data_IF_941061014227
#
_entry.id   IF_941061014227
#
_cell.length_a   1.000
_cell.length_b   1.000
_cell.length_c   1.000
_cell.angle_alpha   90.00
_cell.angle_beta   90.00
_cell.angle_gamma   90.00
#
_symmetry.space_group_name_H-M   'P 1'
#
loop_
_entity.id
_entity.type
_entity.pdbx_description
1 polymer ?
#
# COMPACT_ATOMS: atom_id res chain seq x y z
N UNK A 1 38.76 -10.38 17.80
CA UNK A 1 37.91 -9.01 17.89
C UNK A 1 38.77 -8.35 18.54
N UNK A 2 39.23 -6.63 18.06
CA UNK A 2 39.84 -6.02 19.51
C UNK A 2 38.68 -5.11 20.12
N UNK A 3 39.22 -5.01 21.17
CA UNK A 3 38.06 -4.26 22.06
C UNK A 3 37.63 -3.51 21.87
N UNK A 4 38.59 -1.92 20.96
CA UNK A 4 38.00 -1.03 20.41
C UNK A 4 36.70 -1.59 19.10
N UNK A 5 36.80 -2.80 18.08
CA UNK A 5 35.82 -3.17 17.41
C UNK A 5 34.51 -3.89 18.33
N UNK A 6 34.30 -3.98 19.55
CA UNK A 6 33.83 -4.84 20.33
C UNK A 6 32.95 -3.04 20.97
N UNK A 7 33.70 -2.44 21.61
CA UNK A 7 33.20 -1.23 22.24
C UNK A 7 32.38 -0.18 20.82
N UNK A 8 32.47 -0.22 19.35
CA UNK A 8 32.28 0.28 18.54
C UNK A 8 31.26 0.09 18.23
N UNK A 9 30.68 -1.62 18.10
CA UNK A 9 29.49 -2.19 18.01
C UNK A 9 28.45 -2.79 19.12
N UNK A 10 28.91 -1.31 19.95
CA UNK A 10 27.63 -1.69 21.64
C UNK A 10 27.61 -3.05 22.15
N UNK A 11 29.02 -3.98 22.08
CA UNK A 11 28.82 -5.28 22.48
C UNK A 11 28.70 -5.35 24.08
N UNK A 12 27.47 -5.45 24.89
CA UNK A 12 26.88 -5.58 26.13
C UNK A 12 28.22 -6.60 27.09
N UNK A 13 28.75 -7.40 26.15
CA UNK A 13 29.49 -8.73 26.81
C UNK A 13 31.08 -8.23 27.30
N UNK A 14 31.54 -6.88 26.26
CA UNK A 14 32.53 -6.19 26.81
C UNK A 14 33.18 -5.71 28.08
N UNK A 15 33.84 -6.22 29.06
CA UNK A 15 33.86 -5.85 30.10
C UNK A 15 35.56 -4.72 29.78
N UNK A 16 35.14 -3.21 30.06
CA UNK A 16 36.05 -2.29 29.86
C UNK A 16 35.80 -1.35 30.90
N UNK A 17 36.77 -0.71 31.13
CA UNK A 17 37.06 0.62 32.04
C UNK A 17 35.95 1.63 31.32
N UNK A 18 34.62 2.60 31.89
CA UNK A 18 34.18 3.53 31.49
C UNK A 18 35.31 4.59 30.47
N UNK A 19 36.09 5.01 31.37
CA UNK A 19 37.19 6.09 30.58
C UNK A 19 37.96 5.47 29.33
N UNK A 20 37.92 3.95 29.34
CA UNK A 20 38.66 3.53 27.89
C UNK A 20 37.32 3.47 27.21
N UNK A 21 35.66 3.18 27.55
CA UNK A 21 35.10 3.24 26.45
C UNK A 21 35.14 4.28 25.48
N UNK A 22 35.09 5.40 26.64
CA UNK A 22 34.73 6.70 26.17
C UNK A 22 35.76 7.31 25.12
N UNK A 23 37.24 7.10 25.31
CA UNK A 23 37.95 7.56 24.52
C UNK A 23 38.34 6.28 23.37
N UNK A 24 37.75 5.41 23.04
CA UNK A 24 37.38 4.80 22.12
C UNK A 24 36.41 5.36 21.40
N UNK A 25 35.20 5.75 21.66
CA UNK A 25 34.08 6.19 21.00
C UNK A 25 34.23 7.73 20.62
N UNK A 26 35.17 8.97 21.38
CA UNK A 26 35.90 9.69 21.21
C UNK A 26 36.75 9.66 19.80
N UNK A 27 37.94 8.74 19.82
CA UNK A 27 38.83 8.22 18.82
C UNK A 27 38.02 8.08 17.51
N UNK A 28 37.00 7.22 17.68
CA UNK A 28 36.18 7.38 16.29
C UNK A 28 35.41 7.97 16.04
N UNK A 29 34.54 9.52 16.57
CA UNK A 29 34.44 10.12 16.14
C UNK A 29 35.30 11.14 15.28
N UNK A 30 36.26 11.45 16.13
CA UNK A 30 37.92 12.23 15.81
C UNK A 30 38.12 11.71 14.22
N UNK A 31 38.23 10.64 13.99
CA UNK A 31 38.99 9.74 13.04
C UNK A 31 37.25 9.94 11.47
N UNK A 32 36.13 10.22 11.91
CA UNK A 32 34.80 9.98 11.27
C UNK A 32 35.07 8.58 11.17
N UNK A 33 35.60 7.57 12.12
CA UNK A 33 35.28 5.86 11.66
C UNK A 33 33.97 5.69 11.86
N UNK A 34 33.24 4.87 10.80
CA UNK A 34 32.38 4.17 11.15
C UNK A 34 32.68 2.80 10.87
N UNK A 35 31.89 1.69 12.00
CA UNK A 35 32.05 0.17 11.65
C UNK A 35 31.94 -0.09 10.20
N UNK A 36 32.55 -1.11 9.52
CA UNK A 36 32.53 -1.41 8.09
C UNK A 36 31.32 -2.46 8.31
N UNK A 37 30.11 -2.00 7.76
CA UNK A 37 28.68 -2.63 7.31
C UNK A 37 29.01 -3.91 7.22
N UNK A 38 29.76 -4.42 6.20
CA UNK A 38 29.87 -5.55 5.29
C UNK A 38 31.01 -6.84 6.32
N UNK A 39 31.56 -6.21 7.43
CA UNK A 39 31.78 -7.05 8.29
C UNK A 39 30.98 -7.41 9.49
N UNK A 40 29.97 -6.30 10.01
CA UNK A 40 29.22 -6.44 11.00
C UNK A 40 27.93 -7.31 10.24
N UNK A 41 27.76 -7.44 9.27
CA UNK A 41 26.54 -8.31 8.46
C UNK A 41 27.39 -9.48 8.09
N UNK A 42 28.58 -10.01 7.69
CA UNK A 42 29.32 -10.88 8.25
C UNK A 42 28.92 -11.53 9.24
N UNK A 43 29.45 -11.08 10.38
CA UNK A 43 29.38 -12.08 12.10
C UNK A 43 28.19 -11.89 12.52
N UNK A 44 27.49 -11.41 12.03
CA UNK A 44 25.63 -11.34 12.35
C UNK A 44 24.93 -12.03 11.97
N UNK A 45 25.04 -13.01 10.48
CA UNK A 45 24.51 -13.55 9.43
C UNK A 45 23.09 -12.70 9.14
N UNK A 46 23.20 -11.15 9.19
CA UNK A 46 21.93 -10.27 8.94
C UNK A 46 22.69 -8.98 8.58
N UNK A 47 21.81 -8.28 7.44
CA UNK A 47 21.91 -7.26 6.78
C UNK A 47 21.46 -6.33 7.27
N UNK A 48 20.55 -5.85 8.07
CA UNK A 48 20.09 -4.45 8.94
C UNK A 48 19.47 -4.34 7.49
N UNK A 49 18.80 -4.60 6.60
CA UNK A 49 18.00 -4.09 5.56
C UNK A 49 16.81 -4.72 5.30
N UNK A 50 15.75 -4.27 4.97
CA UNK A 50 14.39 -4.88 4.34
C UNK A 50 13.84 -4.20 2.88
N UNK A 51 13.74 -4.79 2.85
CA UNK A 51 12.56 -4.81 1.25
C UNK A 51 11.34 -3.96 1.21
N UNK A 52 10.81 -3.05 0.43
CA UNK A 52 9.26 -3.03 0.42
C UNK A 52 9.43 -2.44 -1.02
N UNK A 53 8.79 -3.60 -1.33
CA UNK A 53 8.42 -3.67 -3.01
C UNK A 53 7.16 -3.47 -3.13
N UNK A 54 7.12 -2.31 -3.96
CA UNK A 54 5.69 -1.98 -4.77
C UNK A 54 5.37 -1.55 -6.24
N UNK A 55 4.53 -1.93 -6.86
CA UNK A 55 3.89 -1.83 -8.25
C UNK A 55 4.34 -0.55 -9.01
N UNK A 56 5.17 0.29 -8.28
CA UNK A 56 5.35 1.55 -8.98
C UNK A 56 5.48 2.51 -7.61
N UNK A 57 6.62 2.37 -7.38
CA UNK A 57 7.14 3.68 -6.27
C UNK A 57 6.82 5.15 -6.68
N UNK A 58 6.65 5.68 -7.76
CA UNK A 58 6.04 6.78 -8.14
C UNK A 58 5.29 6.98 -8.27
N UNK A 59 4.18 6.28 -7.69
CA UNK A 59 2.65 6.45 -7.71
C UNK A 59 2.48 6.96 -5.99
N UNK A 60 2.15 8.22 -6.18
CA UNK A 60 1.87 9.24 -4.54
C UNK A 60 0.99 8.38 -3.68
N UNK A 61 0.17 7.27 -4.27
CA UNK A 61 -1.13 6.32 -3.42
C UNK A 61 0.13 5.89 -2.58
N UNK A 62 1.25 5.51 -2.66
CA UNK A 62 2.70 4.60 -1.76
C UNK A 62 3.47 5.62 -1.14
N UNK A 63 3.43 6.89 -0.98
CA UNK A 63 3.71 7.96 0.19
C UNK A 63 3.35 7.95 1.37
N UNK A 64 2.31 7.68 1.61
CA UNK A 64 1.95 6.94 3.28
C UNK A 64 2.61 5.76 3.52
N UNK A 65 2.35 4.59 2.73
CA UNK A 65 2.75 3.26 2.96
C UNK A 65 4.93 3.23 3.54
N UNK A 66 5.46 4.11 2.27
CA UNK A 66 6.87 4.22 2.42
C UNK A 66 6.70 4.83 3.58
N UNK A 67 6.40 5.86 4.04
CA UNK A 67 6.30 6.81 5.64
C UNK A 67 6.58 6.20 6.45
N UNK A 68 5.10 5.07 6.82
CA UNK A 68 5.13 3.97 8.03
C UNK A 68 5.91 2.49 7.60
N UNK A 69 6.44 2.33 6.83
CA UNK A 69 7.36 1.88 6.72
C UNK A 69 8.60 2.18 6.99
N UNK A 70 8.86 3.00 6.51
CA UNK A 70 10.55 3.86 6.94
C UNK A 70 10.54 4.22 7.96
N UNK A 71 9.68 4.81 8.79
CA UNK A 71 9.05 4.92 10.47
C UNK A 71 9.64 4.12 11.13
N UNK A 72 8.90 2.58 10.61
CA UNK A 72 9.29 1.51 11.68
C UNK A 72 10.56 0.52 11.53
N UNK A 73 10.92 1.01 9.89
CA UNK A 73 12.39 0.33 10.19
C UNK A 73 13.66 1.12 10.58
N UNK A 74 13.43 2.38 11.09
CA UNK A 74 14.46 3.42 11.78
C UNK A 74 14.25 2.79 13.00
N UNK A 75 13.21 3.23 13.69
CA UNK A 75 12.82 2.56 14.99
C UNK A 75 13.38 1.17 15.20
N UNK A 76 14.01 0.21 14.65
CA UNK A 76 14.31 -1.32 14.96
C UNK A 76 15.65 -1.44 14.50
N UNK A 77 16.46 -0.08 13.82
CA UNK A 77 18.09 -0.07 12.97
C UNK A 77 17.95 -1.25 12.39
N UNK A 78 17.15 -0.75 11.17
CA UNK A 78 17.10 -1.29 9.86
C UNK A 78 16.97 -0.28 8.91
N UNK A 79 17.75 -0.68 7.77
CA UNK A 79 17.72 0.41 6.38
C UNK A 79 16.80 -0.49 5.54
N UNK A 80 15.46 1.08 5.12
CA UNK A 80 14.44 0.37 3.84
C UNK A 80 15.22 0.21 2.69
N UNK A 81 14.95 -0.22 1.83
CA UNK A 81 15.62 -0.78 0.17
C UNK A 81 13.79 -0.24 -0.44
N UNK A 82 13.94 0.51 -1.49
CA UNK A 82 12.25 0.71 -2.44
C UNK A 82 12.64 -0.21 -3.41
N UNK A 83 12.03 -1.26 -3.87
CA UNK A 83 12.06 -2.09 -5.14
C UNK A 83 10.48 -1.72 -5.85
N UNK A 84 10.65 -1.91 -7.01
CA UNK A 84 9.73 -1.57 -8.15
C UNK A 84 9.13 -3.80 -8.21
N UNK A 85 7.92 -3.79 -8.10
CA UNK A 85 7.70 -5.46 -8.27
C UNK A 85 7.62 -6.01 -9.68
N UNK A 86 7.63 -4.95 -10.75
CA UNK A 86 7.32 -5.77 -11.85
C UNK A 86 8.97 -5.97 -12.44
N UNK A 87 9.91 -5.79 -11.74
CA UNK A 87 11.03 -6.74 -11.58
C UNK A 87 11.02 -8.10 -10.71
N UNK A 88 10.13 -8.27 -10.05
CA UNK A 88 9.64 -9.04 -9.24
C UNK A 88 8.80 -10.72 -10.13
N UNK A 89 9.90 -10.66 -11.26
CA UNK A 89 9.42 -12.19 -12.04
C UNK A 89 10.25 -13.39 -11.83
N UNK A 90 9.59 -14.44 -12.21
CA UNK A 90 10.17 -15.65 -12.25
C UNK A 90 11.44 -15.25 -12.67
N UNK A 91 12.74 -16.03 -12.46
CA UNK A 91 13.74 -15.75 -12.92
C UNK A 91 14.76 -14.47 -12.89
N UNK A 92 14.76 -13.43 -12.17
CA UNK A 92 14.96 -12.06 -11.91
C UNK A 92 16.44 -12.30 -10.97
N UNK A 93 17.17 -11.91 -11.46
CA UNK A 93 18.60 -11.69 -11.24
C UNK A 93 18.33 -11.03 -9.73
N UNK A 94 17.74 -9.69 -9.68
CA UNK A 94 17.54 -8.76 -8.46
C UNK A 94 17.07 -9.55 -7.23
N UNK A 95 16.13 -10.40 -7.29
CA UNK A 95 15.45 -11.06 -6.58
C UNK A 95 16.24 -12.19 -5.72
N UNK A 96 17.69 -12.75 -6.39
CA UNK A 96 18.28 -13.64 -6.36
C UNK A 96 18.83 -13.40 -5.53
N UNK A 97 19.67 -12.10 -5.86
CA UNK A 97 20.83 -10.91 -5.40
C UNK A 97 20.47 -10.48 -3.64
N UNK A 98 19.38 -10.38 -4.07
CA UNK A 98 18.75 -9.69 -3.03
C UNK A 98 18.49 -10.83 -1.76
N UNK A 99 17.86 -12.05 -1.62
CA UNK A 99 17.20 -13.16 -0.68
C UNK A 99 18.84 -14.14 -1.19
N UNK A 100 19.05 -14.66 -2.10
CA UNK A 100 20.20 -15.76 -1.60
C UNK A 100 21.72 -14.75 -1.73
N UNK A 101 22.09 -13.84 -2.21
CA UNK A 101 23.36 -13.11 -1.13
C UNK A 101 23.46 -12.27 -0.06
N UNK A 102 21.75 -12.86 0.71
CA UNK A 102 21.69 -11.86 1.90
C UNK A 102 21.47 -10.48 1.95
N UNK A 103 21.12 -9.83 0.69
CA UNK A 103 21.46 -8.29 0.75
C UNK A 103 19.86 -7.53 1.52
N UNK A 104 19.37 -8.01 2.16
CA UNK A 104 18.11 -7.83 2.92
C UNK A 104 18.00 -8.97 3.22
N UNK A 105 17.48 -8.67 4.97
CA UNK A 105 17.15 -9.84 6.19
C UNK A 105 15.41 -10.35 5.30
N UNK A 106 14.54 -9.01 4.84
CA UNK A 106 13.04 -9.93 4.41
C UNK A 106 12.92 -8.72 3.81
N UNK A 107 11.28 -9.15 3.64
CA UNK A 107 10.19 -8.02 2.31
C UNK A 107 9.42 -8.13 2.92
N UNK A 108 8.54 -6.59 2.99
CA UNK A 108 7.26 -6.28 2.52
C UNK A 108 7.06 -5.92 0.94
N UNK A 109 5.79 -6.71 0.41
CA UNK A 109 5.33 -7.18 -0.95
C UNK A 109 4.19 -6.66 -1.20
N UNK A 110 4.10 -5.81 -2.01
CA UNK A 110 2.36 -5.75 -2.72
C UNK A 110 2.60 -5.94 -3.73
N UNK A 111 2.05 -7.25 -4.07
CA UNK A 111 2.00 -7.92 -5.48
C UNK A 111 1.75 -7.14 -6.70
N UNK A 112 1.60 -7.53 -8.21
CA UNK A 112 1.33 -7.09 -9.06
C UNK A 112 -0.28 -8.03 -9.26
N UNK A 113 -1.25 -7.56 -9.86
CA UNK A 113 -2.32 -8.31 -10.17
C UNK A 113 -2.20 -9.55 -10.90
N UNK A 114 -0.86 -9.61 -11.68
CA UNK A 114 -0.74 -10.93 -12.73
C UNK A 114 0.33 -11.90 -11.39
N UNK A 115 0.84 -11.81 -10.77
CA UNK A 115 1.87 -12.80 -10.06
C UNK A 115 0.84 -13.40 -8.99
N UNK A 116 0.66 -14.72 -9.44
CA UNK A 116 -0.16 -15.77 -9.22
C UNK A 116 0.40 -15.95 -7.50
N UNK A 117 0.11 -16.67 -6.27
CA UNK A 117 0.22 -17.41 -5.37
C UNK A 117 1.69 -18.67 -5.63
N UNK A 118 1.22 -19.49 -6.62
CA UNK A 118 2.67 -20.13 -7.62
C UNK A 118 3.78 -19.79 -8.03
N UNK A 119 3.11 -18.70 -8.57
CA UNK A 119 4.71 -17.27 -9.18
C UNK A 119 5.54 -17.03 -8.02
N UNK A 120 4.90 -16.48 -6.88
CA UNK A 120 5.73 -16.09 -5.83
C UNK A 120 6.21 -16.84 -5.18
N UNK A 121 5.67 -17.96 -4.83
CA UNK A 121 6.28 -18.96 -4.26
C UNK A 121 7.58 -19.93 -4.91
N UNK A 122 7.68 -19.71 -6.10
CA UNK A 122 8.81 -20.17 -6.76
C UNK A 122 9.67 -19.12 -6.90
N UNK A 123 9.45 -17.87 -6.88
CA UNK A 123 10.43 -16.34 -6.77
C UNK A 123 11.01 -16.70 -5.73
N UNK A 124 10.63 -17.06 -4.01
CA UNK A 124 11.49 -16.51 -3.40
C UNK A 124 11.70 -18.05 -2.34
N UNK A 125 13.02 -17.76 -1.82
CA UNK A 125 13.77 -19.17 -1.36
C UNK A 125 12.67 -19.46 -0.48
N UNK A 126 12.75 -20.74 0.16
CA UNK A 126 11.46 -20.95 1.30
C UNK A 126 11.73 -20.48 2.26
N UNK A 127 13.29 -19.84 3.20
CA UNK A 127 13.21 -19.01 3.88
C UNK A 127 13.43 -18.01 4.16
N UNK A 128 12.91 -17.21 2.60
CA UNK A 128 13.00 -16.06 3.17
C UNK A 128 11.47 -15.53 3.30
N UNK A 129 11.34 -14.38 4.55
CA UNK A 129 10.89 -14.11 4.80
C UNK A 129 10.27 -12.62 4.67
N UNK A 130 8.32 -12.72 4.51
CA UNK A 130 7.57 -12.09 3.82
C UNK A 130 6.45 -11.97 3.98
N UNK A 131 6.78 -10.85 4.56
CA UNK A 131 4.49 -10.02 4.62
C UNK A 131 4.21 -8.98 3.29
N UNK A 132 2.99 -9.67 3.15
CA UNK A 132 2.44 -8.90 1.97
C UNK A 132 1.43 -8.13 2.52
N UNK A 133 1.62 -7.11 1.37
CA UNK A 133 0.51 -5.78 1.59
C UNK A 133 -0.49 -5.43 0.80
N UNK A 134 -1.58 -5.13 0.89
CA UNK A 134 -3.10 -5.57 0.33
C UNK A 134 -3.48 -6.77 -0.70
N UNK A 135 -2.56 -7.82 -0.08
CA UNK A 135 -2.91 -9.04 -0.62
C UNK A 135 -3.00 -10.24 0.34
N UNK A 136 -4.01 -11.26 0.79
CA UNK A 136 -3.27 -12.54 1.00
C UNK A 136 -2.84 -13.26 -0.45
N UNK A 137 -2.63 -14.79 0.37
CA UNK A 137 -2.29 -16.05 0.38
C UNK A 137 -2.42 -16.71 0.93
N UNK A 138 -2.60 -18.08 0.45
CA UNK A 138 -3.11 -19.51 1.23
C UNK A 138 -1.91 -19.54 1.68
N UNK A 139 -1.23 -19.30 1.76
CA UNK A 139 0.67 -20.02 2.40
C UNK A 139 0.01 -19.09 3.67
N UNK A 140 0.21 -19.16 4.80
CA UNK A 140 0.66 -18.08 6.15
C UNK A 140 1.86 -17.21 6.42
N UNK A 141 1.62 -16.49 5.43
CA UNK A 141 3.28 -15.90 5.14
C UNK A 141 3.38 -14.23 5.73
N UNK A 142 2.02 -13.77 6.15
CA UNK A 142 1.55 -12.91 7.18
C UNK A 142 1.40 -11.58 6.05
N UNK A 143 -0.07 -11.29 6.39
CA UNK A 143 -0.24 -9.84 5.62
C UNK A 143 -0.56 -8.96 6.43
N UNK A 144 -0.53 -7.54 5.54
CA UNK A 144 -1.14 -6.01 6.31
C UNK A 144 -2.04 -5.87 5.20
N UNK A 145 -3.28 -5.93 5.48
CA UNK A 145 -4.33 -5.12 4.56
C UNK A 145 -5.38 -4.40 5.22
N UNK A 146 -5.66 -2.97 4.53
CA UNK A 146 -6.83 -2.11 4.72
C UNK A 146 -8.23 -2.88 4.82
N UNK A 147 -9.48 -2.29 5.94
CA UNK A 147 -10.54 -3.03 5.18
C UNK A 147 -10.86 -1.74 4.46
N UNK A 148 -10.72 -2.39 3.53
CA UNK A 148 -11.13 -1.86 1.74
C UNK A 148 -12.98 -1.99 1.61
N UNK A 149 -13.40 -2.93 2.60
CA UNK A 149 -14.99 -2.84 2.77
C UNK A 149 -15.58 -1.92 3.41
N UNK A 150 -15.32 -1.91 4.45
CA UNK A 150 -15.48 -0.39 5.64
C UNK A 150 -15.23 0.67 4.66
N UNK A 151 -14.38 1.17 4.04
CA UNK A 151 -13.52 2.35 3.15
C UNK A 151 -14.71 2.73 1.58
N UNK A 152 -14.85 1.35 0.71
CA UNK A 152 -15.69 1.35 -0.39
C UNK A 152 -17.47 1.58 0.12
N UNK A 153 -17.76 0.89 1.33
CA UNK A 153 -19.09 1.08 1.97
C UNK A 153 -18.91 2.43 2.80
N UNK A 154 -18.18 3.30 3.23
CA UNK A 154 -18.64 4.48 3.27
C UNK A 154 -18.69 5.75 2.38
N UNK A 155 -17.88 5.27 0.98
CA UNK A 155 -17.72 5.92 -0.07
C UNK A 155 -19.10 6.28 -0.51
N UNK A 156 -19.59 4.83 -0.79
CA UNK A 156 -20.99 4.73 -1.54
C UNK A 156 -22.12 5.09 -0.19
N UNK A 157 -22.14 5.06 0.59
CA UNK A 157 -23.27 5.38 2.01
C UNK A 157 -23.06 6.96 2.02
N UNK A 158 -22.20 7.56 1.36
CA UNK A 158 -21.64 9.02 1.39
C UNK A 158 -22.83 9.29 0.19
N UNK A 159 -22.51 9.20 -0.93
CA UNK A 159 -23.71 9.23 -2.52
C UNK A 159 -24.90 8.72 -1.80
N UNK A 160 -25.16 7.73 -0.98
CA UNK A 160 -26.78 6.81 -0.97
C UNK A 160 -27.14 8.59 -0.15
N UNK A 161 -26.32 8.98 1.21
CA UNK A 161 -26.65 9.58 2.13
C UNK A 161 -27.14 10.99 0.88
N UNK A 162 -26.70 11.55 -0.17
CA UNK A 162 -27.33 12.98 -1.03
C UNK A 162 -28.16 12.56 -1.91
N UNK A 163 -28.81 11.00 -1.30
CA UNK A 163 -30.26 10.96 -2.55
C UNK A 163 -29.88 10.08 -4.14
N UNK A 164 -28.82 9.80 -4.14
CA UNK A 164 -28.09 8.70 -5.49
C UNK A 164 -28.85 7.29 -4.82
N UNK A 165 -29.98 7.50 -6.24
CA UNK A 165 -30.10 5.85 -6.17
C UNK A 165 -29.44 5.01 -7.55
N UNK A 166 -28.89 5.68 -8.18
CA UNK A 166 -28.17 5.20 -9.11
C UNK A 166 -26.38 5.43 -9.02
N UNK A 167 -26.00 4.05 -8.50
CA UNK A 167 -24.76 4.49 -8.34
C UNK A 167 -23.87 3.43 -9.06
N UNK A 168 -22.50 4.07 -9.68
CA UNK A 168 -22.20 3.06 -11.07
C UNK A 168 -20.37 2.80 -9.65
N UNK A 169 -19.67 1.76 -10.36
CA UNK A 169 -18.24 1.78 -9.74
C UNK A 169 -17.37 1.52 -10.61
N UNK A 170 -16.02 2.18 -10.54
CA UNK A 170 -15.20 1.70 -11.52
C UNK A 170 -13.99 1.09 -10.70
N UNK A 171 -14.25 0.08 -10.93
CA UNK A 171 -13.22 -1.26 -9.87
C UNK A 171 -11.66 -1.67 -10.65
N UNK A 172 -11.07 -2.11 -10.15
CA UNK A 172 -9.92 -2.97 -10.35
C UNK A 172 -10.19 -4.03 -11.03
N UNK A 173 -9.17 -4.57 -11.06
CA UNK A 173 -9.34 -5.87 -11.64
C UNK A 173 -10.00 -6.99 -11.07
N UNK A 174 -10.74 -7.93 -11.90
CA UNK A 174 -11.46 -9.11 -11.04
C UNK A 174 -10.95 -10.02 -10.20
N UNK A 175 -9.69 -10.42 -10.77
CA UNK A 175 -9.07 -11.32 -10.14
C UNK A 175 -8.12 -10.79 -8.39
N UNK A 176 -8.18 -8.98 -8.50
CA UNK A 176 -7.56 -8.02 -7.57
C UNK A 176 -8.41 -8.94 -5.97
N UNK A 177 -7.70 -9.29 -5.31
CA UNK A 177 -7.83 -9.26 -3.24
C UNK A 177 -8.75 -7.70 -3.57
N UNK A 178 -7.84 -6.89 -3.60
CA UNK A 178 -8.88 -5.60 -3.19
C UNK A 178 -9.62 -4.86 -4.08
N UNK A 179 -9.69 -5.52 -5.31
CA UNK A 179 -10.49 -4.99 -6.09
C UNK A 179 -12.19 -5.42 -5.67
N UNK A 180 -12.04 -7.00 -5.16
CA UNK A 180 -13.41 -7.99 -4.59
C UNK A 180 -13.48 -7.23 -3.35
N UNK A 181 -12.98 -6.99 -2.28
CA UNK A 181 -13.20 -6.26 -1.26
C UNK A 181 -13.99 -4.95 -1.06
N UNK A 182 -13.37 -3.98 -2.25
CA UNK A 182 -14.02 -2.44 -2.44
C UNK A 182 -15.34 -3.08 -3.00
N UNK A 183 -15.37 -3.97 -4.05
CA UNK A 183 -16.56 -4.36 -4.81
C UNK A 183 -17.73 -4.93 -3.66
N UNK A 184 -17.37 -5.72 -2.93
CA UNK A 184 -18.27 -6.43 -1.41
C UNK A 184 -18.60 -4.82 -0.53
N UNK A 185 -17.53 -4.14 -0.06
CA UNK A 185 -18.30 -2.65 0.24
C UNK A 185 -19.16 -1.80 -0.47
N UNK A 186 -18.99 -1.98 -1.84
CA UNK A 186 -19.98 -0.89 -2.86
C UNK A 186 -21.64 -2.07 -2.31
N UNK A 187 -21.20 -2.94 -3.31
CA UNK A 187 -22.82 -4.34 -2.72
C UNK A 187 -23.40 -4.14 -1.55
N UNK A 188 -22.31 -3.80 -0.36
CA UNK A 188 -23.58 -4.08 0.92
C UNK A 188 -24.07 -2.79 1.14
N UNK A 189 -23.13 -1.59 0.78
CA UNK A 189 -24.42 -0.30 1.14
C UNK A 189 -25.46 -0.07 0.31
N UNK A 190 -25.34 -0.50 -1.14
CA UNK A 190 -26.55 -0.76 -1.83
C UNK A 190 -27.43 -1.38 -1.41
N UNK A 191 -27.01 -2.75 -0.53
CA UNK A 191 -28.47 -3.35 -0.40
C UNK A 191 -28.62 -3.15 1.14
N UNK A 192 -27.88 -2.76 1.68
CA UNK A 192 -28.50 -2.46 3.09
C UNK A 192 -29.11 -0.77 2.94
N UNK A 193 -29.46 -0.16 1.57
CA UNK A 193 -30.35 0.76 1.30
C UNK A 193 -31.48 0.42 0.32
N UNK A 194 -31.57 -1.05 0.30
CA UNK A 194 -32.42 -1.18 -0.43
C UNK A 194 -33.08 -1.51 -1.93
N UNK A 195 -31.48 -0.88 -1.96
CA UNK A 195 -30.87 -1.55 -3.67
C UNK A 195 -30.14 -2.41 -4.25
N UNK A 196 -30.21 -2.97 -5.91
CA UNK A 196 -29.23 -3.85 -5.98
C UNK A 196 -28.35 -3.15 -7.12
N UNK A 197 -27.51 -3.35 -7.26
CA UNK A 197 -26.05 -3.21 -7.78
C UNK A 197 -26.70 -3.76 -9.56
N UNK A 198 -26.23 -2.84 -10.42
CA UNK A 198 -26.81 -2.85 -11.82
C UNK A 198 -25.28 -3.43 -12.57
N UNK A 199 -25.16 -4.36 -12.88
CA UNK A 199 -23.41 -4.90 -13.70
C UNK A 199 -23.33 -4.18 -14.72
N UNK A 200 -24.03 -3.16 -15.77
CA UNK A 200 -23.67 -2.26 -16.74
C UNK A 200 -23.51 -0.77 -16.18
N UNK A 201 -23.55 -0.54 -15.25
CA UNK A 201 -22.80 0.65 -14.28
C UNK A 201 -21.34 0.09 -13.29
N UNK A 202 -21.09 -0.87 -14.08
CA UNK A 202 -19.55 -1.82 -12.96
C UNK A 202 -18.33 -1.85 -14.36
N UNK A 203 -17.22 -1.69 -14.19
CA UNK A 203 -16.14 -1.72 -14.53
C UNK A 203 -14.77 -1.88 -13.79
N UNK A 204 -14.39 -3.36 -14.15
CA UNK A 204 -13.60 -4.26 -13.66
C UNK A 204 -12.09 -3.86 -14.22
N UNK A 205 -11.85 -2.77 -14.53
CA UNK A 205 -10.54 -2.24 -15.71
C UNK A 205 -8.90 -2.18 -15.08
N UNK A 206 -8.92 -1.91 -13.72
CA UNK A 206 -8.07 -1.69 -13.64
C UNK A 206 -7.77 -0.08 -12.52
N UNK A 207 -7.01 0.09 -12.26
CA UNK A 207 -6.28 0.92 -10.91
C UNK A 207 -5.51 2.13 -12.17
N UNK A 208 -5.30 2.39 -13.42
CA UNK A 208 -4.82 3.37 -14.20
C UNK A 208 -5.70 4.58 -14.39
N UNK A 209 -5.54 5.66 -14.73
CA UNK A 209 -6.12 7.13 -15.07
C UNK A 209 -6.67 6.67 -16.56
N UNK A 210 -6.05 5.97 -17.30
CA UNK A 210 -6.77 6.08 -18.72
C UNK A 210 -7.57 4.82 -18.54
N UNK A 211 -7.37 3.31 -18.42
CA UNK A 211 -8.59 2.95 -18.21
C UNK A 211 -9.66 3.07 -17.02
N UNK A 212 -9.48 4.26 -16.35
CA UNK A 212 -11.23 4.66 -15.88
C UNK A 212 -11.18 5.74 -16.50
N UNK A 213 -10.76 6.77 -17.06
CA UNK A 213 -11.64 7.57 -18.12
C UNK A 213 -12.17 6.35 -19.19
N UNK A 214 -11.80 5.58 -19.40
CA UNK A 214 -12.57 4.87 -20.57
C UNK A 214 -13.96 4.28 -19.79
N UNK A 215 -13.80 3.47 -18.82
CA UNK A 215 -14.73 3.10 -18.02
C UNK A 215 -15.87 4.16 -17.63
N UNK A 216 -15.19 5.19 -17.28
CA UNK A 216 -16.20 6.60 -16.94
C UNK A 216 -16.76 7.01 -18.47
N UNK A 217 -16.74 7.22 -19.14
CA UNK A 217 -17.11 7.37 -20.81
C UNK A 217 -18.50 6.31 -21.08
N UNK A 218 -17.50 4.99 -20.95
CA UNK A 218 -18.81 3.65 -21.36
C UNK A 218 -19.47 3.37 -19.99
N UNK A 219 -19.82 4.02 -18.66
CA UNK A 219 -20.68 4.20 -18.09
C UNK A 219 -21.57 5.18 -18.13
N UNK A 220 -21.51 6.14 -18.48
CA UNK A 220 -21.96 7.14 -18.70
C UNK A 220 -22.73 7.22 -19.61
N UNK A 221 -22.52 6.56 -20.84
CA UNK A 221 -23.00 6.31 -22.74
C UNK A 221 -24.40 5.43 -22.11
N UNK A 222 -24.38 4.89 -21.03
CA UNK A 222 -24.99 4.00 -20.70
C UNK A 222 -26.75 4.61 -20.70
N UNK A 223 -27.97 3.60 -21.40
CA UNK A 223 -29.36 4.21 -20.87
C UNK A 223 -29.28 4.03 -19.31
N UNK A 224 -30.14 5.53 -19.15
CA UNK A 224 -30.12 5.78 -17.65
C UNK A 224 -28.90 5.92 -16.87
N UNK A 225 -28.16 5.73 -17.63
CA UNK A 225 -26.45 5.92 -16.65
C UNK A 225 -27.18 6.12 -15.41
N UNK A 226 -26.10 6.07 -14.34
CA UNK A 226 -25.62 6.15 -13.19
C UNK A 226 -25.69 7.93 -12.40
N UNK A 227 -26.26 8.39 -11.49
CA UNK A 227 -26.51 9.58 -10.96
C UNK A 227 -24.93 9.99 -10.51
N UNK A 228 -23.98 9.04 -9.76
CA UNK A 228 -22.92 8.85 -9.19
C UNK A 228 -21.97 7.92 -9.05
N UNK A 229 -20.62 8.54 -8.98
CA UNK A 229 -19.29 6.86 -8.94
C UNK A 229 -18.61 6.90 -8.07
N UNK A 230 -18.32 5.72 -7.49
CA UNK A 230 -17.38 5.34 -6.56
C UNK A 230 -16.32 4.52 -7.69
N UNK A 231 -15.31 5.41 -7.50
CA UNK A 231 -13.77 5.36 -8.19
C UNK A 231 -13.12 4.76 -7.15
N UNK A 232 -12.53 3.58 -7.52
CA UNK A 232 -11.26 2.30 -6.59
C UNK A 232 -10.26 2.87 -5.93
N UNK A 233 -9.67 4.19 -7.04
CA UNK A 233 -8.53 4.55 -6.07
C UNK A 233 -8.78 6.49 -6.97
N UNK A 234 -8.00 6.87 -6.32
CA UNK A 234 -7.60 8.38 -6.54
C UNK A 234 -6.87 8.95 -7.48
N UNK A 235 -5.93 7.98 -8.34
CA UNK A 235 -5.69 8.52 -9.63
C UNK A 235 -6.87 7.36 -10.70
N UNK A 236 -6.96 7.10 -10.58
CA UNK A 236 -8.58 6.53 -11.55
C UNK A 236 -9.41 7.41 -11.59
N UNK A 237 -10.07 7.65 -10.73
CA UNK A 237 -10.86 9.58 -10.36
C UNK A 237 -10.11 10.50 -11.01
N UNK A 238 -9.17 10.72 -10.77
CA UNK A 238 -8.03 11.94 -12.05
C UNK A 238 -8.76 11.24 -13.35
N UNK A 239 -8.45 10.50 -14.03
CA UNK A 239 -8.36 9.92 -15.05
C UNK A 239 -10.21 9.94 -15.57
N UNK A 240 -11.35 9.53 -14.84
CA UNK A 240 -12.21 9.45 -15.18
C UNK A 240 -12.89 11.03 -14.89
N UNK A 241 -12.76 12.21 -14.07
CA UNK A 241 -12.82 13.49 -13.94
C UNK A 241 -12.08 14.22 -15.50
N UNK A 242 -11.07 13.80 -16.02
CA UNK A 242 -10.69 14.25 -17.13
C UNK A 242 -11.47 13.96 -18.21
N UNK A 243 -12.16 12.57 -18.16
CA UNK A 243 -12.88 12.34 -19.68
C UNK A 243 -14.47 12.34 -19.34
N UNK A 244 -14.86 12.47 -18.02
CA UNK A 244 -16.15 13.17 -17.90
C UNK A 244 -16.68 14.81 -18.43
N UNK A 245 -15.22 15.51 -17.97
CA UNK A 245 -14.60 16.71 -18.20
C UNK A 245 -14.88 16.84 -20.29
N UNK A 246 -14.34 16.10 -20.76
CA UNK A 246 -13.84 16.13 -22.09
C UNK A 246 -15.29 15.54 -23.32
N UNK A 247 -15.77 14.80 -22.46
CA UNK A 247 -17.35 14.69 -22.91
C UNK A 247 -18.63 15.48 -22.39
N UNK A 248 -17.98 16.88 -21.60
CA UNK A 248 -19.07 17.31 -21.64
C UNK A 248 -20.44 17.44 -20.38
N UNK A 249 -19.72 16.02 -19.49
CA UNK A 249 -20.36 15.73 -18.19
C UNK A 249 -19.66 17.05 -17.19
N UNK A 250 -20.79 17.56 -16.76
CA UNK A 250 -20.41 18.32 -15.25
C UNK A 250 -20.48 17.34 -14.17
N UNK A 251 -19.61 17.82 -12.91
CA UNK A 251 -19.23 17.11 -11.77
C UNK A 251 -19.00 18.16 -10.65
N UNK A 252 -19.75 18.33 -9.77
CA UNK A 252 -20.63 16.98 -9.49
C UNK A 252 -22.39 17.42 -10.28
N UNK A 253 -23.23 18.55 -11.19
CA UNK A 253 -23.88 18.63 -11.58
C UNK A 253 -24.57 18.20 -12.36
N UNK A 254 -24.04 16.88 -12.71
CA UNK A 254 -24.56 15.47 -13.97
C UNK A 254 -24.25 14.34 -12.83
N UNK A 255 -22.89 14.12 -12.58
CA UNK A 255 -22.51 13.37 -11.84
C UNK A 255 -21.78 13.72 -10.96
N UNK A 256 -22.10 12.94 -9.57
CA UNK A 256 -21.33 13.20 -8.05
C UNK A 256 -19.83 11.67 -8.24
N UNK A 257 -18.83 12.38 -8.01
CA UNK A 257 -17.82 11.13 -7.89
C UNK A 257 -16.94 11.44 -6.79
N UNK A 258 -17.20 10.16 -5.87
CA UNK A 258 -15.95 10.06 -5.12
C UNK A 258 -15.04 8.96 -5.11
N UNK A 259 -13.98 9.13 -4.22
CA UNK A 259 -13.13 8.14 -4.58
C UNK A 259 -12.25 7.33 -3.44
N UNK A 260 -11.30 6.45 -3.37
CA UNK A 260 -11.04 5.82 -2.11
C UNK A 260 -9.59 6.26 -2.38
N UNK A 261 -8.77 6.33 -1.02
CA UNK A 261 -7.84 6.91 -0.91
C UNK A 261 -7.63 8.54 -1.00
N UNK A 262 -6.94 9.09 0.12
CA UNK A 262 -6.77 10.38 0.16
C UNK A 262 -5.15 10.85 -0.07
N UNK A 263 -5.18 11.88 -1.23
CA UNK A 263 -4.40 12.31 -1.47
C UNK A 263 -4.01 13.48 -2.00
N UNK A 264 -2.83 13.96 -1.46
CA UNK A 264 -2.47 15.75 -1.60
C UNK A 264 -3.49 16.19 -3.19
N UNK A 265 -3.43 15.64 -4.29
CA UNK A 265 -3.71 15.84 -5.30
C UNK A 265 -5.26 15.70 -5.94
N UNK A 266 -5.65 15.43 -4.91
CA UNK A 266 -7.51 15.33 -4.71
C UNK A 266 -7.73 16.72 -4.66
N UNK A 267 -7.45 17.77 -3.71
CA UNK A 267 -7.22 18.66 -3.80
C UNK A 267 -7.43 19.60 -4.24
N UNK A 268 -6.48 19.06 -5.34
CA UNK A 268 -6.45 20.34 -6.87
C UNK A 268 -6.67 19.50 -7.97
N UNK A 269 -7.69 18.85 -7.65
CA UNK A 269 -8.59 18.39 -9.13
C UNK A 269 -9.30 19.50 -9.14
N UNK A 270 -9.85 19.37 -10.66
CA UNK A 270 -11.40 20.22 -10.97
C UNK A 270 -12.79 19.03 -11.21
N UNK A 271 -13.74 19.00 -10.77
CA UNK A 271 -13.54 19.79 -8.85
C UNK A 271 -12.80 19.04 -8.32
N UNK A 272 -12.47 19.84 -6.70
CA UNK A 272 -11.73 19.26 -5.73
C UNK A 272 -12.38 18.17 -5.45
N UNK A 273 -11.97 16.93 -5.32
CA UNK A 273 -12.21 15.33 -4.86
C UNK A 273 -12.31 15.02 -3.75
N UNK A 274 -14.05 14.86 -4.01
CA UNK A 274 -14.11 13.98 -2.82
C UNK A 274 -13.89 12.49 -2.15
N UNK A 275 -12.89 12.06 -1.39
CA UNK A 275 -12.62 10.83 -1.28
C UNK A 275 -12.67 10.37 0.21
N UNK A 276 -12.40 8.88 0.74
CA UNK A 276 -12.25 8.19 1.53
C UNK A 276 -10.83 7.89 2.15
N UNK A 277 -10.60 8.45 3.08
CA UNK A 277 -8.94 8.59 3.31
C UNK A 277 -8.67 7.21 4.26
N UNK A 278 -7.97 6.37 3.55
CA UNK A 278 -7.39 4.79 4.46
C UNK A 278 -6.25 5.46 5.19
N UNK A 279 -5.96 4.12 6.21
CA UNK A 279 -5.03 4.32 6.83
C UNK A 279 -3.63 3.63 6.19
N UNK A 280 -3.13 3.91 5.09
CA UNK A 280 -2.23 3.61 4.22
C UNK A 280 -0.55 3.32 5.23
N UNK A 281 -0.46 4.57 5.77
CA UNK A 281 0.47 4.61 6.86
C UNK A 281 0.77 3.67 7.41
N UNK A 282 -0.39 3.20 8.14
CA UNK A 282 -0.26 2.01 9.69
C UNK A 282 -0.02 0.70 8.80
N UNK A 283 -0.72 0.56 7.82
CA UNK A 283 -0.25 -0.85 6.73
C UNK A 283 1.38 -0.84 6.44
N UNK A 284 2.16 0.39 6.21
CA UNK A 284 3.51 -0.11 5.94
C UNK A 284 4.37 0.03 7.56
N UNK A 285 3.85 0.68 8.52
CA UNK A 285 4.21 0.79 9.71
C UNK A 285 4.18 -1.09 10.15
N UNK A 286 2.91 -0.99 10.27
CA UNK A 286 2.45 -2.49 10.74
C UNK A 286 3.37 -4.00 10.26
N UNK A 287 3.22 -4.07 9.03
CA UNK A 287 3.92 -4.47 7.79
C UNK A 287 5.76 -4.87 8.27
N UNK A 288 6.23 -3.68 8.47
CA UNK A 288 7.79 -3.74 8.63
C UNK A 288 7.86 -4.61 10.39
N UNK A 289 6.81 -3.92 11.43
CA UNK A 289 7.18 -4.58 12.55
C UNK A 289 6.46 -5.95 12.29
N UNK A 290 5.77 -6.50 12.11
CA UNK A 290 5.29 -8.08 11.44
C UNK A 290 6.72 -8.82 10.64
N UNK A 291 7.23 -8.13 9.92
CA UNK A 291 7.94 -8.64 8.78
C UNK A 291 9.27 -8.80 10.20
N UNK A 292 9.59 -7.93 11.08
CA UNK A 292 10.99 -8.01 11.58
C UNK A 292 10.57 -8.93 13.17
N UNK A 293 9.39 -9.02 13.62
CA UNK A 293 8.70 -10.11 14.74
C UNK A 293 8.49 -11.71 13.89
N UNK A 294 8.80 -11.69 12.79
CA UNK A 294 9.03 -13.31 11.70
C UNK A 294 10.64 -12.88 12.11
N UNK A 295 11.04 -12.23 11.51
CA UNK A 295 12.50 -12.64 11.73
C UNK A 295 13.68 -12.80 13.30
N UNK A 296 12.56 -12.37 14.23
CA UNK A 296 12.85 -12.68 15.45
C UNK A 296 12.02 -14.41 16.17
N UNK A 297 11.75 -14.57 14.65
CA UNK A 297 10.72 -15.78 14.92
C UNK A 297 9.32 -15.94 15.47
N UNK A 298 8.55 -14.78 15.52
CA UNK A 298 7.35 -14.92 15.80
C UNK A 298 6.75 -15.70 14.53
N UNK A 299 5.39 -15.94 14.83
CA UNK A 299 4.23 -16.49 13.67
C UNK A 299 4.28 -15.39 12.47
N UNK A 300 3.86 -16.38 11.62
CA UNK A 300 3.07 -15.63 10.60
C UNK A 300 1.71 -14.88 10.63
N UNK A 301 1.28 -13.89 10.58
CA UNK A 301 -0.22 -13.54 11.29
C UNK A 301 -0.78 -12.45 9.69
N UNK A 302 -1.87 -12.73 10.34
CA UNK A 302 -3.24 -11.66 8.90
C UNK A 302 -3.54 -10.61 9.54
N UNK A 303 -3.18 -8.88 8.99
CA UNK A 303 -3.63 -8.43 10.28
C UNK A 303 -4.58 -7.52 9.15
N UNK A 304 -5.92 -6.82 9.28
CA UNK A 304 -6.71 -5.78 8.42
C UNK A 304 -6.58 -4.25 9.70
N UNK A 305 -6.17 -3.64 9.01
CA UNK A 305 -6.01 -2.21 9.79
C UNK A 305 -6.84 -1.25 9.80
N UNK A 306 -7.98 -1.42 10.48
CA UNK A 306 -9.52 -1.24 10.88
C UNK A 306 -9.17 0.33 11.91
N UNK A 307 -8.10 0.43 12.54
CA UNK A 307 -7.68 1.71 13.58
C UNK A 307 -6.44 2.21 12.80
N UNK A 308 -6.64 3.53 12.67
CA UNK A 308 -7.57 4.46 12.64
C UNK A 308 -8.54 4.31 11.10
N UNK A 309 -10.34 4.02 11.74
CA UNK A 309 -11.18 3.70 10.71
C UNK A 309 -11.11 4.34 9.49
N UNK A 310 -11.67 4.10 8.24
CA UNK A 310 -11.71 5.11 7.12
C UNK A 310 -12.75 5.98 7.84
N UNK A 311 -12.38 7.40 6.67
CA UNK A 311 -12.54 8.49 7.42
C UNK A 311 -12.84 9.77 5.38
N UNK A 312 -14.17 10.13 5.59
CA UNK A 312 -14.79 10.39 4.60
C UNK A 312 -13.89 12.12 3.95
N UNK A 313 -13.30 12.52 3.24
CA UNK A 313 -12.78 13.60 3.23
C UNK A 313 -13.84 14.69 2.41
N UNK A 314 -14.16 15.23 2.48
CA UNK A 314 -15.60 15.91 1.27
C UNK A 314 -14.44 17.15 1.03
N UNK A 315 -15.25 16.99 -0.49
CA UNK A 315 -14.55 18.44 -1.37
C UNK A 315 -15.82 18.63 -2.07
N UNK A 316 -15.26 19.29 -3.20
CA UNK A 316 -16.46 19.54 -4.37
C UNK A 316 -17.41 18.94 -5.39
N UNK A 317 -16.81 17.34 -5.44
CA UNK A 317 -17.13 16.56 -6.41
C UNK A 317 -18.23 15.76 -6.03
N UNK A 318 -19.42 15.84 -4.94
CA UNK A 318 -19.97 15.46 -5.05
C UNK A 318 -21.62 16.48 -4.17
N UNK A 319 -22.54 16.13 -5.05
CA UNK A 319 -23.76 16.87 -4.37
C UNK A 319 -24.94 15.98 -4.56
N UNK A 320 -25.85 16.51 -4.09
CA UNK A 320 -27.25 16.05 -4.51
C UNK A 320 -27.84 15.34 -5.67
N UNK A 321 -28.47 14.18 -6.15
CA UNK A 321 -28.69 14.11 -7.79
C UNK A 321 -29.18 15.52 -8.45
N UNK A 322 -29.32 15.55 -10.08
CA UNK A 322 -29.65 16.32 -10.58
C UNK A 322 -31.31 16.08 -10.67
#
# INVERSE_FOLDING_TARGET
>A
MSVASRVLNGDPTVRTRPETRERVLQAARDLDYSANYAGRALRLARSKALALVVPNPSNPLFADLLAGASDASGECDYTLLVGHSQHFTEGSAVIRRLVREGRVDGFVLQRTDDLTDQALENLVAKDARIVLVASRTPRRRGSVILDDVAGARLATEHLLSLGHRRVGLIGGVEASDIARRREQGYVVALRDAGLRRRETWVRRLGYAPEVAAEAATSIMSEPSGPTALVVANVNGAIGALTALRQTGVEVPGDVSVVAIHDQWMAAHTWPPLTTVKMAFYDVGYRAVRLLIDQLAGAPADDIVVGDPPPRLVLRASTAPPP
#
